data_IF_213718583004
#
_entry.id   IF_213718583004
#
_cell.length_a   1.000
_cell.length_b   1.000
_cell.length_c   1.000
_cell.angle_alpha   90.00
_cell.angle_beta   90.00
_cell.angle_gamma   90.00
#
_symmetry.space_group_name_H-M   'P 1'
#
loop_
_entity.id
_entity.type
_entity.pdbx_description
1 polymer ?
#
# COMPACT_ATOMS: atom_id res chain seq x y z
N UNK A 1 -0.59 -0.42 -1.10
CA UNK A 1 -2.09 0.13 -1.32
C UNK A 1 -2.51 -1.24 -2.95
N UNK A 2 -3.96 -1.09 -2.76
CA UNK A 2 -5.43 -2.01 -3.08
C UNK A 2 -5.88 -1.34 -4.21
N UNK A 3 -6.18 -1.22 -5.02
CA UNK A 3 -7.09 -0.54 -5.85
C UNK A 3 -7.99 -1.50 -6.85
N UNK A 4 -8.93 -1.42 -7.68
CA UNK A 4 -9.61 -2.44 -8.56
C UNK A 4 -8.52 -2.62 -9.67
N UNK A 5 -7.56 -2.04 -10.37
CA UNK A 5 -6.65 -2.48 -10.76
C UNK A 5 -4.94 -2.12 -10.92
N UNK A 6 -4.24 -2.44 -11.29
CA UNK A 6 -2.72 -2.66 -10.68
C UNK A 6 -2.61 -1.67 -11.44
N UNK A 7 -2.90 -0.59 -12.47
CA UNK A 7 -2.50 0.54 -12.80
C UNK A 7 -2.53 1.81 -11.92
N UNK A 8 -4.30 1.64 -11.14
CA UNK A 8 -4.90 2.67 -9.93
C UNK A 8 -3.87 2.76 -8.92
N UNK A 9 -3.74 0.98 -8.81
CA UNK A 9 -3.05 0.89 -6.77
C UNK A 9 -1.53 1.37 -7.01
N UNK A 10 -1.32 1.33 -8.42
CA UNK A 10 0.38 1.89 -8.32
C UNK A 10 -0.08 3.95 -8.58
N UNK A 11 -0.76 3.99 -8.92
CA UNK A 11 -0.77 5.52 -8.83
C UNK A 11 -0.99 6.19 -7.49
N UNK A 12 -1.63 5.45 -6.95
CA UNK A 12 -2.13 5.19 -5.24
C UNK A 12 -0.65 5.54 -4.27
N UNK A 13 -0.23 4.17 -4.88
CA UNK A 13 1.20 4.27 -3.77
C UNK A 13 1.96 5.49 -4.30
N UNK A 14 1.70 6.36 -5.42
CA UNK A 14 2.70 7.82 -5.09
C UNK A 14 2.49 8.92 -3.92
N UNK A 15 1.75 9.09 -3.68
CA UNK A 15 1.39 9.46 -2.55
C UNK A 15 2.29 8.76 -1.14
N UNK A 16 2.63 7.72 -0.99
CA UNK A 16 3.39 7.60 -0.02
C UNK A 16 5.17 7.66 -0.77
N UNK A 17 5.51 7.59 -2.06
CA UNK A 17 6.67 7.42 -2.87
C UNK A 17 6.62 9.17 -2.70
N UNK A 18 6.23 9.72 -2.66
CA UNK A 18 6.22 11.33 -2.36
C UNK A 18 6.68 12.01 -1.10
N UNK A 19 5.70 11.19 -0.08
CA UNK A 19 6.07 11.67 1.20
C UNK A 19 7.82 11.49 1.66
N UNK A 20 7.45 9.77 0.87
CA UNK A 20 9.79 9.99 1.53
C UNK A 20 10.59 10.69 0.70
N UNK A 21 10.27 10.78 -0.54
CA UNK A 21 10.87 12.36 -0.90
C UNK A 21 10.70 13.59 -0.41
N UNK A 22 9.39 14.02 0.42
CA UNK A 22 9.34 14.88 0.98
C UNK A 22 10.09 15.38 2.33
N UNK A 23 10.16 13.85 3.37
CA UNK A 23 11.20 13.43 4.26
C UNK A 23 12.23 13.40 3.94
N UNK A 24 13.00 12.82 3.16
CA UNK A 24 14.26 13.44 2.74
C UNK A 24 15.17 15.21 2.80
N UNK A 25 14.09 15.76 1.74
CA UNK A 25 14.32 17.04 1.65
C UNK A 25 13.49 18.03 3.11
N UNK A 26 13.02 17.78 3.77
CA UNK A 26 12.03 18.87 4.66
C UNK A 26 12.30 18.03 5.99
N UNK A 27 12.72 16.86 5.94
CA UNK A 27 12.68 16.45 7.61
C UNK A 27 11.26 16.14 8.20
N UNK A 28 11.12 16.06 9.02
CA UNK A 28 9.64 15.56 10.04
C UNK A 28 8.77 16.79 9.94
N UNK A 29 8.92 18.15 9.20
CA UNK A 29 7.99 18.74 8.70
C UNK A 29 6.93 18.33 7.83
N UNK A 30 7.84 17.11 6.96
CA UNK A 30 7.24 16.64 5.52
C UNK A 30 5.33 16.23 5.91
N UNK A 31 4.59 16.86 5.01
CA UNK A 31 3.20 16.63 5.11
C UNK A 31 2.95 15.38 4.36
N UNK A 32 1.63 14.72 4.40
CA UNK A 32 1.72 13.31 3.20
C UNK A 32 0.61 14.16 2.06
N UNK A 33 1.49 13.68 0.88
CA UNK A 33 0.45 14.59 -0.15
C UNK A 33 -0.46 14.17 -0.80
N UNK A 34 -1.21 14.56 -1.82
CA UNK A 34 -2.40 13.68 -2.28
C UNK A 34 -1.69 13.09 -3.68
N UNK A 35 -2.51 12.07 -4.32
CA UNK A 35 -1.77 11.69 -5.47
C UNK A 35 -1.73 12.31 -6.51
N UNK A 36 -2.45 13.65 -6.81
CA UNK A 36 -2.29 14.78 -7.59
C UNK A 36 -0.96 15.66 -7.49
N UNK A 37 -0.90 15.70 -6.45
CA UNK A 37 0.40 16.72 -5.94
C UNK A 37 1.43 15.51 -6.27
N UNK A 38 1.35 13.87 -5.72
CA UNK A 38 2.73 13.38 -6.04
C UNK A 38 3.06 13.42 -7.62
N UNK A 39 1.86 13.24 -8.08
CA UNK A 39 1.96 13.28 -9.93
C UNK A 39 3.05 14.29 -10.25
N UNK A 40 2.68 15.58 -9.60
CA UNK A 40 3.70 16.57 -9.96
C UNK A 40 5.12 16.70 -9.73
N UNK A 41 5.06 15.83 -8.54
CA UNK A 41 6.61 16.00 -7.61
C UNK A 41 7.53 14.87 -8.13
N UNK A 42 7.13 13.71 -8.81
CA UNK A 42 7.68 12.65 -8.84
C UNK A 42 8.49 12.71 -9.67
N UNK A 43 9.55 12.42 -10.39
CA UNK A 43 10.15 11.70 -11.68
C UNK A 43 9.62 10.58 -11.94
N UNK A 44 9.49 10.13 -13.23
CA UNK A 44 9.57 8.83 -13.88
C UNK A 44 9.62 8.10 -13.39
N UNK A 45 11.17 7.90 -13.06
CA UNK A 45 11.72 6.46 -12.19
C UNK A 45 11.12 6.22 -10.71
N UNK A 46 11.29 7.36 -10.57
CA UNK A 46 9.80 7.40 -8.85
C UNK A 46 8.87 6.67 -8.80
N UNK A 47 7.83 7.16 -9.96
CA UNK A 47 6.47 6.85 -10.24
C UNK A 47 6.95 5.79 -10.92
N UNK A 48 7.91 4.44 -11.45
CA UNK A 48 8.19 2.94 -12.23
C UNK A 48 8.69 2.79 -11.32
N UNK A 49 9.16 2.92 -9.77
CA UNK A 49 9.41 2.28 -8.56
C UNK A 49 8.39 1.09 -8.39
N UNK A 50 9.09 -0.16 -8.76
CA UNK A 50 8.64 -1.85 -8.97
C UNK A 50 7.59 -1.30 -7.53
N UNK A 51 6.63 -2.35 -7.32
CA UNK A 51 5.27 -2.63 -6.65
C UNK A 51 4.90 -4.02 -6.52
N UNK A 52 5.47 -4.53 -7.18
CA UNK A 52 5.06 -6.11 -7.33
C UNK A 52 6.46 -7.58 -7.27
N UNK A 53 6.75 -8.18 -7.03
CA UNK A 53 7.59 -8.88 -7.13
C UNK A 53 8.35 -9.48 -8.13
N UNK A 54 9.74 -9.29 -8.78
CA UNK A 54 9.55 -9.29 -10.24
C UNK A 54 11.24 -10.17 -9.88
N UNK A 55 11.00 -11.15 -10.63
CA UNK A 55 12.90 -12.21 -10.34
C UNK A 55 13.24 -12.30 -8.90
N UNK A 56 12.38 -12.64 -8.34
CA UNK A 56 12.58 -12.89 -6.70
C UNK A 56 12.75 -11.64 -6.16
N UNK A 57 13.03 -10.52 -6.64
CA UNK A 57 13.66 -9.35 -5.54
C UNK A 57 11.86 -8.97 -4.99
N UNK A 58 12.01 -8.60 -3.80
CA UNK A 58 10.64 -7.84 -3.21
C UNK A 58 10.58 -6.48 -3.08
N UNK A 59 9.93 -6.11 -3.71
CA UNK A 59 9.47 -4.30 -3.43
C UNK A 59 9.64 -3.66 -2.33
N UNK A 60 10.03 -2.19 -2.13
CA UNK A 60 9.53 -1.76 -0.99
C UNK A 60 8.18 -1.49 -0.07
N UNK A 61 7.68 -1.64 -1.33
CA UNK A 61 6.03 -1.37 -0.85
C UNK A 61 5.11 -1.91 -1.90
N UNK A 62 3.83 -2.44 -1.95
CA UNK A 62 3.36 -3.43 -2.98
C UNK A 62 1.89 -2.46 -2.76
N UNK A 63 1.96 -2.94 -4.09
CA UNK A 63 0.63 -1.97 -4.96
C UNK A 63 -0.23 -2.84 -6.27
N UNK A 64 -1.23 -3.32 -6.14
CA UNK A 64 -1.92 -4.12 -7.22
C UNK A 64 -3.48 -3.85 -7.02
N UNK A 65 -3.77 -4.72 -8.23
CA UNK A 65 -5.07 -5.44 -7.99
C UNK A 65 -5.13 -6.31 -6.50
N UNK A 66 -6.38 -7.03 -5.92
CA UNK A 66 -6.87 -7.19 -4.99
C UNK A 66 -6.13 -8.87 -4.75
N UNK A 67 -6.31 -9.06 -6.12
CA UNK A 67 -5.58 -10.78 -6.38
C UNK A 67 -3.90 -10.56 -6.52
N UNK A 68 -3.41 -9.68 -7.27
CA UNK A 68 -1.98 -8.91 -7.39
C UNK A 68 -1.15 -9.06 -6.25
N UNK A 69 -2.17 -8.45 -5.00
CA UNK A 69 -1.55 -7.75 -3.88
C UNK A 69 -1.98 -9.69 -3.13
N UNK A 70 -2.99 -10.03 -3.25
CA UNK A 70 -2.97 -12.04 -2.38
C UNK A 70 -1.30 -13.00 -2.82
N UNK A 71 -1.35 -12.55 -4.48
CA UNK A 71 -0.88 -13.85 -4.70
C UNK A 71 0.68 -13.58 -3.89
N UNK A 72 1.61 -12.14 -3.95
CA UNK A 72 2.66 -11.42 -3.32
C UNK A 72 2.47 -11.91 -1.73
N UNK A 73 1.49 -11.46 -1.51
CA UNK A 73 1.42 -11.93 -0.11
C UNK A 73 1.93 -13.41 0.60
N UNK A 74 1.00 -14.46 -0.29
CA UNK A 74 1.21 -15.80 -0.50
C UNK A 74 2.95 -15.81 -0.77
N UNK A 75 3.09 -15.35 -1.18
CA UNK A 75 4.78 -15.80 -2.20
C UNK A 75 5.76 -15.47 -0.89
N UNK A 76 5.27 -14.12 0.15
CA UNK A 76 6.06 -13.81 0.58
C UNK A 76 6.09 -14.72 1.95
N UNK A 77 4.87 -15.21 2.64
CA UNK A 77 4.89 -15.89 3.57
C UNK A 77 5.10 -17.12 3.21
N UNK A 78 5.02 -17.73 2.58
CA UNK A 78 5.67 -19.16 2.25
C UNK A 78 7.14 -18.77 1.73
N UNK A 79 7.55 -17.80 1.53
CA UNK A 79 9.34 -18.05 1.45
C UNK A 79 9.85 -18.14 2.64
N UNK A 80 9.40 -17.33 4.00
CA UNK A 80 9.73 -16.86 5.08
C UNK A 80 8.71 -17.54 6.37
N UNK A 81 7.70 -18.23 5.84
CA UNK A 81 7.44 -19.28 6.49
C UNK A 81 6.69 -18.47 8.01
N UNK A 82 5.95 -17.06 7.54
CA UNK A 82 5.89 -16.18 8.95
C UNK A 82 4.26 -16.63 8.77
N UNK A 83 3.57 -16.51 9.85
CA UNK A 83 2.00 -16.85 10.08
C UNK A 83 1.04 -15.72 10.22
N UNK A 84 1.95 -14.53 10.33
CA UNK A 84 1.06 -13.34 10.58
C UNK A 84 1.80 -11.82 9.86
N UNK A 85 1.44 -11.21 8.65
CA UNK A 85 1.81 -9.92 8.07
C UNK A 85 1.01 -8.60 8.66
N UNK A 86 2.15 -7.60 9.53
CA UNK A 86 0.70 -6.13 9.33
C UNK A 86 1.15 -5.21 8.23
N UNK A 87 0.15 -5.16 8.05
CA UNK A 87 -0.02 -4.08 6.64
C UNK A 87 -0.13 -3.18 7.20
N UNK A 88 0.19 -1.91 6.78
CA UNK A 88 0.68 -0.61 6.66
C UNK A 88 0.46 0.11 5.60
N UNK A 89 -0.61 1.22 5.69
CA UNK A 89 -0.58 2.03 4.28
C UNK A 89 -0.45 3.81 4.98
N UNK A 90 -0.26 4.50 3.62
CA UNK A 90 0.27 6.31 3.44
C UNK A 90 -0.80 6.51 2.94
N UNK A 91 -2.17 6.41 2.77
CA UNK A 91 -3.17 6.98 1.59
C UNK A 91 -3.88 8.08 1.94
N UNK A 92 -3.09 9.36 1.92
CA UNK A 92 -3.80 10.60 2.31
C UNK A 92 -5.44 11.05 2.21
N UNK A 93 -6.31 10.61 0.48
CA UNK A 93 -7.44 10.50 0.76
C UNK A 93 -8.17 9.49 2.12
N UNK A 94 -9.17 9.95 2.78
CA UNK A 94 -10.16 8.82 4.12
C UNK A 94 -10.75 7.74 3.39
N UNK A 95 -11.56 8.20 2.12
CA UNK A 95 -12.41 7.20 1.36
C UNK A 95 -11.40 5.82 0.65
N UNK A 96 -10.45 6.61 -0.16
CA UNK A 96 -9.46 5.84 -1.33
C UNK A 96 -8.75 4.61 0.04
N UNK A 97 -8.30 5.19 1.13
CA UNK A 97 -8.11 4.26 2.41
C UNK A 97 -8.95 3.23 2.82
N UNK A 98 -9.92 3.64 3.00
CA UNK A 98 -11.00 2.54 3.76
C UNK A 98 -11.13 1.90 2.39
N UNK A 99 -11.68 2.36 1.14
CA UNK A 99 -12.14 1.40 -0.09
C UNK A 99 -10.66 -0.07 -0.19
N UNK A 100 -8.92 1.12 -0.10
CA UNK A 100 -8.27 0.05 -0.11
C UNK A 100 -8.05 -1.02 0.64
N UNK A 101 -8.34 -0.90 2.04
CA UNK A 101 -8.19 -2.14 3.40
C UNK A 101 -9.48 -2.58 2.77
N UNK A 102 -11.16 -2.40 2.46
CA UNK A 102 -11.97 -3.13 2.28
C UNK A 102 -11.72 -4.23 1.45
N UNK A 103 -10.71 -3.52 0.33
CA UNK A 103 -10.49 -5.07 -1.35
C UNK A 103 -9.25 -6.17 -0.76
N UNK A 104 -8.20 -4.92 0.12
CA UNK A 104 -7.29 -6.28 0.84
C UNK A 104 -8.22 -7.31 2.07
N UNK A 105 -8.99 -6.76 2.62
CA UNK A 105 -9.65 -7.71 3.69
C UNK A 105 -10.44 -8.96 2.70
N UNK A 106 -11.20 -8.12 1.98
CA UNK A 106 -11.82 -9.32 1.00
C UNK A 106 -10.93 -10.67 -0.05
N UNK A 107 -9.93 -9.21 -0.50
CA UNK A 107 -9.08 -10.58 -1.05
C UNK A 107 -8.41 -12.04 -0.19
N UNK A 108 -8.14 -11.30 1.05
CA UNK A 108 -7.85 -12.07 1.99
C UNK A 108 -8.44 -12.77 3.00
N UNK A 109 -9.75 -13.11 2.23
CA UNK A 109 -10.75 -13.57 3.03
C UNK A 109 -10.93 -13.06 5.22
N UNK A 110 -10.62 -12.03 5.02
CA UNK A 110 -10.91 -11.68 6.25
C UNK A 110 -11.64 -11.25 7.23
N UNK A 111 -12.22 -12.14 8.08
CA UNK A 111 -13.52 -11.31 8.58
C UNK A 111 -13.26 -10.51 9.76
N UNK A 112 -14.39 -9.63 9.60
CA UNK A 112 -14.38 -8.36 10.62
C UNK A 112 -13.92 -8.65 12.35
N UNK A 113 -13.44 -8.39 12.53
CA UNK A 113 -13.53 -8.38 13.99
C UNK A 113 -15.24 -8.36 14.72
N UNK A 114 -15.46 -9.52 15.49
CA UNK A 114 -16.55 -8.64 16.61
C UNK A 114 -16.36 -7.43 16.98
N UNK A 115 -17.25 -6.29 17.10
CA UNK A 115 -16.67 -5.57 17.93
C UNK A 115 -16.21 -5.92 19.19
N UNK A 116 -15.56 -5.42 19.98
CA UNK A 116 -15.23 -5.93 21.31
C UNK A 116 -16.06 -4.84 22.22
N UNK A 117 -16.47 -5.81 22.96
CA UNK A 117 -17.42 -5.29 24.22
C UNK A 117 -17.09 -4.22 24.59
N UNK A 118 -17.11 -2.86 24.58
CA UNK A 118 -17.36 -1.89 25.77
C UNK A 118 -17.01 -2.54 26.75
N UNK A 119 -15.65 -2.05 27.50
CA UNK A 119 -15.35 -2.23 29.13
C UNK A 119 -16.83 -1.49 29.82
N UNK A 120 -17.64 -2.46 30.97
CA UNK A 120 -18.19 -1.88 31.57
C UNK A 120 -18.06 -0.59 32.47
#
# INVERSE_FOLDING_TARGET
MVADTDAEARRLNWSRTALMARLARQGSAAQVPTVEEADRELSQDQKDTPTVITDGRWPRQLAGSPQTVRDQLEQMTKATGVEEVMVQDIIADPEARSHSRALLAQALDVTPASPARSPS
#
